data_IF_259329577188
#
_entry.id   IF_259329577188
#
_cell.length_a   1.000
_cell.length_b   1.000
_cell.length_c   1.000
_cell.angle_alpha   90.00
_cell.angle_beta   90.00
_cell.angle_gamma   90.00
#
_symmetry.space_group_name_H-M   'P 1'
#
loop_
_entity.id
_entity.type
_entity.pdbx_description
1 polymer ?
#
# COMPACT_ATOMS: atom_id res chain seq x y z
N UNK A 1 -8.76 15.08 -20.53
CA UNK A 1 -8.25 15.32 -21.47
C UNK A 1 -8.34 13.95 -22.06
N UNK A 2 -8.44 13.98 -23.30
CA UNK A 2 -8.70 12.88 -24.33
C UNK A 2 -7.98 11.93 -24.44
N UNK A 3 -8.13 10.60 -24.36
CA UNK A 3 -6.66 9.46 -24.46
C UNK A 3 -6.07 9.70 -25.47
N UNK A 4 -6.53 10.38 -26.87
CA UNK A 4 -5.54 10.42 -27.84
C UNK A 4 -4.57 11.90 -27.51
N UNK A 5 -4.49 12.31 -26.47
CA UNK A 5 -3.72 12.97 -26.13
C UNK A 5 -2.09 12.40 -25.70
N UNK A 6 -2.12 11.52 -25.66
CA UNK A 6 -0.90 10.85 -24.75
C UNK A 6 -0.20 9.69 -26.22
N UNK A 7 -1.19 9.38 -26.95
CA UNK A 7 -0.05 8.97 -28.18
C UNK A 7 0.14 10.03 -29.15
N UNK A 8 -0.15 11.05 -29.42
CA UNK A 8 -0.04 11.94 -30.00
C UNK A 8 1.24 12.53 -29.29
N UNK A 9 1.70 12.29 -27.83
CA UNK A 9 2.88 13.40 -27.27
C UNK A 9 4.07 12.22 -27.14
N UNK A 10 3.76 10.80 -27.86
CA UNK A 10 4.64 10.31 -27.63
C UNK A 10 5.41 9.62 -29.29
N UNK A 11 4.64 9.60 -29.85
CA UNK A 11 4.65 9.20 -31.40
C UNK A 11 4.80 10.39 -32.35
N UNK A 12 4.22 11.67 -32.16
CA UNK A 12 3.67 12.58 -33.19
C UNK A 12 2.02 12.73 -33.52
N UNK A 13 2.04 13.25 -34.72
CA UNK A 13 0.87 13.31 -35.32
C UNK A 13 1.01 12.68 -36.19
N UNK A 14 0.19 11.31 -36.39
CA UNK A 14 0.39 10.63 -37.80
C UNK A 14 -1.39 10.60 -38.15
N UNK A 15 -2.19 11.33 -38.78
CA UNK A 15 -3.71 11.16 -39.12
C UNK A 15 -4.17 9.66 -39.78
N UNK A 16 -3.99 9.04 -40.32
CA UNK A 16 -4.17 7.56 -40.43
C UNK A 16 -3.35 6.73 -39.47
N UNK A 17 -2.59 6.97 -39.34
CA UNK A 17 -1.83 5.42 -38.37
C UNK A 17 -1.89 5.63 -36.69
N UNK A 18 -2.11 6.87 -36.35
CA UNK A 18 -2.16 7.17 -35.05
C UNK A 18 -3.44 6.75 -34.49
N UNK A 19 -4.51 6.45 -35.47
CA UNK A 19 -5.80 5.75 -34.96
C UNK A 19 -5.49 3.78 -34.78
N UNK A 20 -4.70 2.94 -35.89
CA UNK A 20 -4.32 2.19 -35.99
C UNK A 20 -3.28 1.90 -34.24
N UNK A 21 -2.15 2.72 -33.95
CA UNK A 21 -1.54 2.37 -33.04
C UNK A 21 -2.22 2.90 -32.22
N UNK A 22 -3.35 3.44 -31.68
CA UNK A 22 -3.87 3.49 -30.58
C UNK A 22 -4.70 2.20 -30.69
N UNK A 23 -5.55 1.67 -31.33
CA UNK A 23 -6.35 0.65 -31.55
C UNK A 23 -5.25 -0.71 -30.71
N UNK A 24 -4.22 -0.74 -31.65
CA UNK A 24 -3.38 -1.38 -31.72
C UNK A 24 -2.81 -1.98 -29.85
N UNK A 25 -2.36 -0.71 -29.43
CA UNK A 25 -1.85 -0.27 -27.96
C UNK A 25 -2.95 -0.63 -26.86
N UNK A 26 -3.78 -0.19 -27.19
CA UNK A 26 -5.22 -0.59 -26.47
C UNK A 26 -5.50 -2.23 -26.49
N UNK A 27 -5.49 -2.43 -27.01
CA UNK A 27 -5.64 -4.65 -27.66
C UNK A 27 -4.63 -5.28 -26.88
N UNK A 28 -3.24 -4.41 -26.91
CA UNK A 28 -1.90 -4.82 -26.20
C UNK A 28 -2.31 -4.79 -24.47
N UNK A 29 -2.77 -3.36 -24.50
CA UNK A 29 -3.11 -3.13 -23.11
C UNK A 29 -3.72 -4.03 -21.98
N UNK A 30 -5.21 -4.23 -22.96
CA UNK A 30 -6.31 -5.04 -22.17
C UNK A 30 -5.86 -6.45 -22.00
N UNK A 31 -5.19 -7.33 -22.97
CA UNK A 31 -4.81 -8.30 -23.13
C UNK A 31 -3.63 -8.50 -22.21
N UNK A 32 -3.24 -7.85 -21.70
CA UNK A 32 -1.86 -7.52 -20.48
C UNK A 32 -2.96 -7.44 -18.80
N UNK A 33 -3.74 -6.79 -19.30
CA UNK A 33 -4.57 -6.49 -18.20
C UNK A 33 -4.69 -5.20 -17.28
N UNK A 34 -4.27 -4.32 -18.53
CA UNK A 34 -3.80 -2.93 -18.09
C UNK A 34 -4.63 -2.05 -18.91
N UNK A 35 -5.33 -0.61 -18.36
CA UNK A 35 -5.69 0.01 -19.65
C UNK A 35 -4.67 1.39 -19.88
N UNK A 36 -4.90 2.28 -20.56
CA UNK A 36 -4.73 3.38 -21.07
C UNK A 36 -5.15 4.86 -20.41
N UNK A 37 -4.92 5.34 -19.31
CA UNK A 37 -5.17 6.40 -18.64
C UNK A 37 -4.39 8.06 -19.44
N UNK A 38 -4.74 9.33 -19.11
CA UNK A 38 -3.86 10.39 -18.98
C UNK A 38 -2.84 10.32 -18.87
N UNK A 39 -2.56 9.74 -17.58
CA UNK A 39 -1.23 9.36 -16.62
C UNK A 39 -0.44 8.07 -17.22
N UNK A 40 -0.86 7.38 -18.54
CA UNK A 40 0.22 5.77 -18.61
C UNK A 40 -1.02 4.99 -18.54
N UNK A 41 -0.34 3.55 -18.96
CA UNK A 41 -0.28 2.68 -18.72
C UNK A 41 -0.56 2.12 -17.21
N UNK A 42 -1.75 1.40 -16.81
CA UNK A 42 -2.21 1.07 -15.40
C UNK A 42 -2.65 -0.23 -15.49
N UNK A 43 -2.70 -0.99 -14.24
CA UNK A 43 -3.39 -2.48 -14.07
C UNK A 43 -4.87 -2.09 -14.09
N UNK A 44 -5.57 -3.17 -14.79
CA UNK A 44 -7.16 -2.56 -15.12
C UNK A 44 -7.23 -3.81 -13.47
N UNK A 45 -8.17 -3.10 -12.68
CA UNK A 45 -8.68 -4.63 -11.59
C UNK A 45 -10.07 -5.03 -11.83
N UNK A 46 -10.35 -4.42 -12.92
CA UNK A 46 -12.06 -4.20 -13.27
C UNK A 46 -12.22 -5.86 -13.28
N UNK A 47 -13.89 -6.56 -13.10
CA UNK A 47 -13.35 -8.15 -13.95
C UNK A 47 -13.26 -8.22 -14.89
N UNK A 48 -12.29 -9.16 -15.34
CA UNK A 48 -11.80 -9.02 -16.64
C UNK A 48 -12.32 -10.05 -17.69
N UNK A 49 -13.79 -10.16 -17.09
CA UNK A 49 -14.84 -10.55 -18.04
C UNK A 49 -15.72 -9.59 -18.83
N UNK A 50 -15.14 -8.24 -18.76
CA UNK A 50 -16.52 -7.45 -19.71
C UNK A 50 -15.71 -6.76 -20.83
N UNK A 51 -16.16 -6.33 -21.60
CA UNK A 51 -15.29 -6.34 -22.64
C UNK A 51 -14.84 -4.81 -22.76
N UNK A 52 -14.14 -4.05 -23.15
CA UNK A 52 -13.65 -3.10 -23.13
C UNK A 52 -13.82 -2.22 -24.64
N UNK A 53 -14.97 -1.15 -24.47
CA UNK A 53 -15.48 -0.33 -25.97
C UNK A 53 -14.60 0.66 -26.04
N UNK A 54 -13.61 0.60 -27.08
CA UNK A 54 -13.16 2.03 -27.56
C UNK A 54 -13.69 2.57 -28.51
N UNK A 55 -13.76 3.63 -28.30
CA UNK A 55 -14.48 4.76 -29.57
C UNK A 55 -13.18 5.77 -29.89
N UNK A 56 -12.94 5.61 -31.26
CA UNK A 56 -12.12 6.42 -31.73
C UNK A 56 -12.80 6.91 -32.68
N UNK A 57 -12.74 8.86 -32.14
CA UNK A 57 -12.89 9.26 -33.24
C UNK A 57 -11.87 10.03 -33.95
N UNK A 58 -11.87 9.85 -35.82
CA UNK A 58 -11.04 10.83 -36.78
C UNK A 58 -11.82 12.02 -36.95
N UNK A 59 -11.76 12.96 -36.31
CA UNK A 59 -12.12 14.45 -36.49
C UNK A 59 -11.79 15.20 -38.09
N UNK A 60 -10.63 14.47 -38.56
CA UNK A 60 -10.22 14.85 -40.13
C UNK A 60 -11.16 14.19 -41.46
N UNK A 61 -11.35 12.66 -40.78
CA UNK A 61 -12.33 12.10 -41.68
C UNK A 61 -13.80 12.43 -41.58
N UNK A 62 -13.97 13.21 -40.50
CA UNK A 62 -15.45 13.10 -39.70
C UNK A 62 -16.28 11.83 -39.31
N UNK A 63 -15.36 10.52 -39.03
CA UNK A 63 -15.97 9.32 -39.05
C UNK A 63 -15.62 9.17 -37.33
N UNK A 64 -16.42 8.77 -36.65
CA UNK A 64 -16.02 7.60 -35.88
C UNK A 64 -16.51 6.57 -35.48
N UNK A 65 -15.90 5.72 -35.16
CA UNK A 65 -15.71 4.30 -34.87
C UNK A 65 -15.85 3.98 -33.73
N UNK A 66 -16.18 2.80 -33.17
CA UNK A 66 -15.85 1.87 -31.79
C UNK A 66 -15.67 0.47 -32.16
N UNK A 67 -14.44 0.11 -31.22
CA UNK A 67 -13.76 -1.65 -31.63
C UNK A 67 -14.34 -1.65 -29.96
N UNK A 68 -14.98 -3.26 -29.81
CA UNK A 68 -14.54 -3.83 -28.52
C UNK A 68 -13.86 -4.96 -28.56
N UNK A 69 -13.15 -4.49 -27.48
CA UNK A 69 -12.12 -5.76 -27.19
C UNK A 69 -12.62 -6.65 -26.19
N UNK A 70 -12.89 -8.56 -26.23
CA UNK A 70 -13.30 -8.79 -25.47
C UNK A 70 -12.19 -9.67 -24.69
N UNK A 71 -12.33 -9.56 -23.58
CA UNK A 71 -11.24 -10.11 -23.10
C UNK A 71 -10.82 -12.10 -23.14
N UNK A 72 -12.01 -12.80 -23.50
CA UNK A 72 -12.25 -14.26 -24.02
C UNK A 72 -11.49 -14.31 -25.46
N UNK A 73 -11.20 -13.59 -25.90
CA UNK A 73 -10.26 -13.14 -27.05
C UNK A 73 -9.24 -13.01 -26.84
N UNK A 74 -8.72 -12.74 -25.79
CA UNK A 74 -7.52 -12.40 -25.35
C UNK A 74 -6.02 -13.21 -26.04
N UNK A 75 -5.27 -13.22 -26.68
CA UNK A 75 -4.45 -14.36 -26.77
C UNK A 75 -3.20 -14.02 -25.55
N UNK A 76 -3.06 -15.42 -24.70
CA UNK A 76 -2.10 -15.45 -23.86
C UNK A 76 -0.30 -14.56 -24.09
N UNK A 77 -0.45 -13.67 -23.26
CA UNK A 77 1.14 -13.43 -23.47
C UNK A 77 2.22 -14.00 -23.20
N UNK A 78 2.90 -14.70 -24.07
CA UNK A 78 4.33 -15.80 -24.37
C UNK A 78 4.96 -15.30 -23.02
N UNK A 79 5.13 -16.31 -21.80
CA UNK A 79 6.22 -16.19 -20.84
C UNK A 79 7.51 -15.65 -21.15
N UNK A 80 8.18 -15.95 -22.08
CA UNK A 80 9.19 -15.15 -22.64
C UNK A 80 9.14 -13.25 -22.92
N UNK A 81 8.13 -12.86 -22.49
CA UNK A 81 8.18 -11.27 -22.41
C UNK A 81 8.15 -10.64 -21.17
N UNK A 82 7.83 -11.89 -19.83
CA UNK A 82 7.96 -11.36 -18.45
C UNK A 82 9.13 -11.93 -18.35
N UNK A 83 10.16 -11.49 -18.04
CA UNK A 83 11.52 -12.04 -16.89
C UNK A 83 10.91 -12.07 -15.77
N UNK A 84 10.69 -13.50 -15.67
CA UNK A 84 10.99 -14.53 -14.32
C UNK A 84 11.89 -14.73 -13.40
N UNK A 85 11.70 -14.19 -12.59
CA UNK A 85 13.33 -14.81 -11.91
C UNK A 85 13.67 -15.99 -11.91
N UNK A 86 14.21 -16.66 -12.10
CA UNK A 86 14.79 -18.23 -11.60
C UNK A 86 14.57 -18.55 -9.84
N UNK A 87 14.26 -19.57 -9.28
CA UNK A 87 13.80 -19.50 -8.24
C UNK A 87 14.46 -21.55 -7.77
N UNK A 88 15.44 -21.52 -6.81
CA UNK A 88 15.52 -22.66 -6.54
C UNK A 88 15.59 -22.63 -4.78
N UNK A 89 14.44 -23.64 -3.93
CA UNK A 89 14.16 -24.31 -2.86
C UNK A 89 14.72 -24.95 -2.05
N UNK A 90 15.38 -25.15 -1.27
CA UNK A 90 15.35 -26.54 -0.57
C UNK A 90 15.24 -26.41 0.53
N UNK A 91 15.11 -27.71 1.50
CA UNK A 91 14.87 -27.95 3.24
C UNK A 91 15.78 -29.61 3.12
N UNK A 92 16.35 -29.48 4.24
CA UNK A 92 17.06 -29.97 4.79
C UNK A 92 17.07 -30.96 6.42
N UNK A 93 17.29 -31.53 7.10
CA UNK A 93 17.82 -31.98 8.59
C UNK A 93 19.08 -30.98 9.11
N UNK A 94 20.12 -30.97 8.38
CA UNK A 94 21.02 -30.33 8.27
C UNK A 94 21.90 -29.97 7.15
N UNK A 95 23.11 -28.90 7.76
CA UNK A 95 23.97 -28.46 6.34
C UNK A 95 24.59 -29.65 5.06
N UNK A 96 24.70 -30.52 5.80
CA UNK A 96 25.43 -31.70 4.96
C UNK A 96 24.71 -31.95 3.75
N UNK A 97 23.14 -32.52 4.82
CA UNK A 97 22.06 -32.79 3.49
C UNK A 97 21.86 -31.96 3.11
N UNK A 98 21.55 -30.97 3.45
CA UNK A 98 20.82 -29.73 2.44
C UNK A 98 22.24 -29.41 1.02
N UNK A 99 23.66 -29.76 1.30
CA UNK A 99 24.47 -29.19 0.23
C UNK A 99 24.43 -30.75 -0.99
N UNK A 100 24.34 -31.72 0.19
CA UNK A 100 23.95 -33.05 -0.94
C UNK A 100 22.74 -32.89 -2.24
N UNK A 101 21.58 -32.06 -1.34
CA UNK A 101 20.13 -32.28 -1.95
C UNK A 101 20.27 -31.34 -2.87
N UNK A 102 21.02 -30.27 -2.87
CA UNK A 102 21.57 -29.01 -3.71
C UNK A 102 22.51 -29.31 -5.05
N UNK A 103 23.36 -30.46 -4.48
CA UNK A 103 24.10 -31.03 -6.01
C UNK A 103 23.27 -32.26 -6.96
N UNK A 104 22.37 -32.30 -6.12
CA UNK A 104 21.13 -33.66 -7.12
C UNK A 104 20.24 -32.82 -7.93
N UNK A 105 20.24 -31.34 -7.59
CA UNK A 105 19.92 -30.69 -8.14
C UNK A 105 17.92 -30.72 -7.58
N UNK A 106 17.64 -31.25 -6.49
CA UNK A 106 16.72 -31.49 -5.96
C UNK A 106 15.57 -30.84 -5.08
N UNK A 107 15.17 -29.71 -5.39
CA UNK A 107 14.45 -29.03 -5.17
C UNK A 107 13.06 -29.64 -3.43
N UNK A 108 12.59 -28.61 -2.87
CA UNK A 108 11.54 -28.78 -1.87
C UNK A 108 12.57 -29.26 -1.01
N UNK A 109 11.54 -30.64 0.12
CA UNK A 109 11.87 -31.14 0.90
C UNK A 109 11.45 -30.18 2.49
N UNK A 110 11.68 -31.00 3.87
CA UNK A 110 10.97 -30.50 5.37
C UNK A 110 12.82 -31.30 6.02
N UNK A 111 12.99 -29.78 6.97
CA UNK A 111 13.80 -29.69 7.95
C UNK A 111 13.87 -28.57 8.43
N UNK A 112 15.71 -28.52 9.14
CA UNK A 112 15.64 -26.96 10.20
C UNK A 112 16.70 -26.25 9.09
N UNK A 113 17.47 -26.72 8.31
CA UNK A 113 17.85 -26.02 7.34
C UNK A 113 17.69 -26.08 6.13
N UNK A 114 17.36 -24.94 5.78
CA UNK A 114 16.27 -24.07 4.41
C UNK A 114 17.09 -23.13 3.92
N UNK A 115 16.95 -23.23 2.16
CA UNK A 115 17.77 -22.26 1.46
C UNK A 115 16.67 -21.42 0.47
N UNK A 116 16.59 -20.28 0.20
CA UNK A 116 16.13 -20.76 -1.09
C UNK A 116 17.01 -18.92 -2.09
N UNK A 117 16.79 -19.37 -3.22
CA UNK A 117 17.94 -18.31 -4.19
C UNK A 117 16.90 -18.07 -5.06
N UNK A 118 17.05 -16.82 -5.57
CA UNK A 118 16.53 -15.96 -6.75
C UNK A 118 17.28 -15.50 -7.39
N UNK A 119 17.11 -15.63 -8.70
CA UNK A 119 18.51 -15.15 -9.53
C UNK A 119 17.91 -14.62 -10.58
N UNK A 120 18.23 -13.23 -11.31
CA UNK A 120 17.42 -12.93 -12.37
C UNK A 120 17.70 -13.87 -14.12
N UNK A 121 18.66 -14.87 -13.80
CA UNK A 121 19.15 -15.70 -15.07
C UNK A 121 19.56 -16.94 -14.35
N UNK A 122 19.45 -18.17 -15.21
CA UNK A 122 19.82 -19.71 -14.74
C UNK A 122 21.18 -19.69 -14.52
N UNK A 123 21.91 -18.97 -15.05
CA UNK A 123 23.32 -18.95 -15.12
C UNK A 123 24.28 -17.91 -13.40
N UNK A 124 23.14 -17.17 -13.56
CA UNK A 124 23.38 -16.22 -12.18
C UNK A 124 22.69 -17.22 -11.08
N UNK A 125 21.72 -18.24 -10.76
CA UNK A 125 21.47 -18.89 -10.34
C UNK A 125 22.38 -20.27 -10.39
N UNK A 126 22.73 -20.86 -11.42
CA UNK A 126 23.89 -21.75 -11.24
C UNK A 126 25.33 -21.45 -10.30
N UNK A 127 25.82 -20.07 -10.49
CA UNK A 127 26.53 -19.59 -9.81
C UNK A 127 26.43 -19.38 -8.55
N UNK A 128 25.55 -18.97 -7.98
CA UNK A 128 24.74 -18.97 -6.21
C UNK A 128 24.36 -20.26 -5.98
N UNK A 129 24.00 -21.42 -6.84
CA UNK A 129 23.49 -22.49 -6.29
C UNK A 129 25.22 -23.33 -5.54
N UNK A 130 26.01 -22.99 -6.82
CA UNK A 130 27.54 -23.66 -6.53
C UNK A 130 28.34 -22.77 -4.99
N UNK A 131 27.99 -21.73 -5.11
CA UNK A 131 28.56 -21.24 -4.07
C UNK A 131 27.76 -21.34 -2.66
N UNK A 132 26.41 -21.41 -2.68
CA UNK A 132 25.90 -21.59 -1.44
C UNK A 132 26.41 -23.06 -1.20
N UNK A 133 26.64 -24.33 -2.14
CA UNK A 133 26.97 -25.68 -1.99
C UNK A 133 28.14 -25.58 -0.75
N UNK A 134 29.31 -24.77 -1.78
CA UNK A 134 30.49 -24.67 -1.15
C UNK A 134 30.73 -24.29 0.37
N UNK A 135 30.01 -22.97 0.65
CA UNK A 135 29.70 -22.50 1.85
C UNK A 135 29.58 -23.42 3.17
N UNK A 136 28.11 -24.21 2.90
CA UNK A 136 27.12 -25.40 3.77
C UNK A 136 27.97 -26.82 3.63
N UNK A 137 29.32 -27.12 2.55
CA UNK A 137 30.40 -28.01 3.00
C UNK A 137 31.45 -27.56 3.98
N UNK A 138 31.19 -26.76 4.00
CA UNK A 138 32.54 -25.78 4.93
C UNK A 138 32.01 -25.56 6.35
N UNK A 139 30.40 -25.98 6.70
CA UNK A 139 29.80 -25.31 7.30
C UNK A 139 29.42 -24.23 8.08
N UNK A 140 29.47 -23.39 7.32
CA UNK A 140 29.06 -22.00 7.06
C UNK A 140 27.79 -21.84 6.64
N UNK A 141 26.88 -20.61 6.78
CA UNK A 141 25.63 -20.42 6.47
C UNK A 141 26.10 -19.78 4.78
N UNK A 142 25.20 -20.10 4.05
CA UNK A 142 25.02 -19.00 2.99
C UNK A 142 25.16 -17.70 2.78
N UNK A 143 25.78 -16.62 2.37
CA UNK A 143 25.55 -15.39 1.63
C UNK A 143 25.72 -15.15 0.48
N UNK A 144 24.93 -13.75 0.29
CA UNK A 144 24.60 -13.65 -1.31
C UNK A 144 23.44 -13.01 -1.86
N UNK A 145 23.93 -12.00 -2.64
CA UNK A 145 22.61 -11.41 -3.46
C UNK A 145 21.80 -12.45 -3.85
N UNK A 146 20.48 -12.45 -3.18
CA UNK A 146 18.99 -13.00 -3.53
C UNK A 146 19.10 -14.43 -3.08
N UNK A 147 19.98 -14.95 -2.21
CA UNK A 147 20.48 -15.94 -1.06
C UNK A 147 20.16 -16.07 0.00
N UNK A 148 18.98 -16.91 0.44
CA UNK A 148 18.45 -16.69 1.73
C UNK A 148 18.65 -17.97 2.89
N UNK A 149 19.26 -17.75 3.51
CA UNK A 149 19.03 -19.21 4.22
C UNK A 149 18.74 -19.43 5.47
N UNK A 150 18.14 -20.18 6.61
CA UNK A 150 17.91 -20.03 7.50
C UNK A 150 18.24 -21.45 8.28
N UNK A 151 18.33 -21.30 9.57
CA UNK A 151 18.97 -22.75 10.17
C UNK A 151 17.85 -22.94 11.65
N UNK A 152 17.34 -23.91 12.11
CA UNK A 152 16.23 -24.18 13.34
C UNK A 152 14.87 -23.96 13.11
N UNK A 153 14.38 -23.68 14.24
CA UNK A 153 13.18 -23.38 13.61
C UNK A 153 12.67 -21.58 13.97
N UNK A 154 12.15 -21.34 12.82
CA UNK A 154 11.27 -19.51 13.57
C UNK A 154 11.60 -19.53 14.75
N UNK A 155 11.94 -18.22 15.61
CA UNK A 155 11.68 -18.23 16.81
C UNK A 155 11.04 -16.70 16.95
N UNK A 156 10.04 -17.40 17.71
CA UNK A 156 8.90 -15.94 18.11
C UNK A 156 7.81 -16.16 17.22
N UNK A 157 6.87 -15.47 17.21
CA UNK A 157 5.76 -14.93 16.01
C UNK A 157 6.15 -14.22 15.05
N UNK A 158 4.77 -14.60 13.97
CA UNK A 158 4.72 -13.82 13.04
C UNK A 158 3.88 -12.61 13.23
N UNK A 159 4.24 -11.85 13.39
CA UNK A 159 3.14 -10.60 13.11
C UNK A 159 2.88 -9.70 12.06
N UNK A 160 2.06 -9.13 11.78
CA UNK A 160 1.84 -8.49 10.70
C UNK A 160 1.48 -6.56 10.49
N UNK A 161 2.43 -5.71 10.34
CA UNK A 161 2.32 -4.29 10.51
C UNK A 161 1.37 -3.39 9.14
N UNK A 162 0.76 -3.03 9.52
CA UNK A 162 -0.06 -1.80 8.85
C UNK A 162 0.19 -0.37 8.72
N UNK A 163 0.45 -0.18 7.41
CA UNK A 163 1.14 1.46 7.85
C UNK A 163 -0.63 2.27 7.63
N UNK A 164 0.05 3.53 8.23
CA UNK A 164 -1.31 4.73 8.09
C UNK A 164 -1.46 5.11 6.27
N UNK A 165 -2.38 6.32 6.40
CA UNK A 165 -2.54 6.84 4.95
C UNK A 165 -1.29 7.41 4.25
N UNK A 166 -0.51 8.28 5.10
CA UNK A 166 0.82 8.89 4.98
C UNK A 166 1.87 7.90 4.00
N UNK A 167 2.05 6.54 4.47
CA UNK A 167 2.85 5.71 3.60
C UNK A 167 2.45 5.63 1.79
N UNK A 168 1.77 6.38 1.65
CA UNK A 168 1.07 6.10 0.15
C UNK A 168 1.77 7.05 -0.57
N UNK A 169 2.49 7.07 -2.32
CA UNK A 169 3.19 7.56 -2.71
C UNK A 169 2.48 7.53 -4.24
N UNK A 170 2.67 8.21 -5.06
CA UNK A 170 2.48 8.11 -6.87
C UNK A 170 2.55 6.87 -7.19
N UNK A 171 1.66 6.12 -8.08
CA UNK A 171 1.69 4.73 -8.70
C UNK A 171 2.62 3.84 -7.75
N UNK A 172 2.14 4.01 -6.29
CA UNK A 172 2.03 2.61 -5.49
C UNK A 172 1.33 1.33 -6.13
N UNK A 173 2.05 0.13 -5.57
CA UNK A 173 1.10 -0.99 -6.16
C UNK A 173 1.19 -1.69 -7.49
N UNK A 174 1.47 -0.57 -8.41
CA UNK A 174 1.56 -0.68 -9.87
C UNK A 174 2.43 -1.67 -10.20
N UNK A 175 3.71 -2.29 -9.80
CA UNK A 175 4.57 -3.09 -10.55
C UNK A 175 4.22 -4.61 -9.75
N UNK A 176 3.39 -4.51 -8.31
CA UNK A 176 2.83 -5.29 -8.36
C UNK A 176 1.44 -6.43 -8.50
N UNK A 177 0.79 -4.96 -9.07
CA UNK A 177 -0.47 -5.22 -9.96
C UNK A 177 -0.05 -5.87 -11.50
N UNK A 178 0.91 -5.35 -11.68
CA UNK A 178 1.17 -5.76 -13.30
C UNK A 178 1.47 -7.37 -13.20
N UNK A 179 2.94 -7.91 -12.07
CA UNK A 179 3.42 -8.42 -12.03
C UNK A 179 2.40 -10.24 -11.92
N UNK A 180 1.22 -9.73 -11.16
CA UNK A 180 0.64 -10.53 -10.15
C UNK A 180 -0.94 -10.67 -10.61
N UNK A 181 -1.44 -11.09 -11.89
CA UNK A 181 -2.83 -11.24 -12.19
C UNK A 181 -3.90 -11.61 -11.52
N UNK A 182 -3.52 -13.08 -10.73
CA UNK A 182 -4.65 -13.32 -10.04
C UNK A 182 -4.62 -12.92 -8.17
N UNK A 183 -3.85 -11.58 -8.02
CA UNK A 183 -4.10 -10.79 -7.08
C UNK A 183 -4.83 -9.70 -7.83
N UNK A 184 -5.21 -9.00 -8.86
CA UNK A 184 -5.77 -8.38 -9.76
C UNK A 184 -7.20 -8.57 -9.46
N UNK A 185 -7.50 -10.26 -9.65
CA UNK A 185 -8.60 -10.58 -10.07
C UNK A 185 -9.85 -10.60 -8.80
N UNK A 186 -8.62 -11.31 -7.70
CA UNK A 186 -9.20 -10.97 -6.30
C UNK A 186 -9.54 -9.69 -5.79
N UNK A 187 -8.73 -8.73 -5.87
CA UNK A 187 -8.78 -7.47 -5.69
C UNK A 187 -9.87 -6.74 -6.58
N UNK A 188 -9.98 -6.86 -7.62
CA UNK A 188 -11.42 -6.63 -8.06
C UNK A 188 -12.83 -6.98 -7.38
N UNK A 189 -12.89 -7.97 -6.63
CA UNK A 189 -14.04 -8.50 -6.23
C UNK A 189 -14.09 -7.77 -4.66
N UNK A 190 -13.00 -6.69 -4.24
CA UNK A 190 -13.38 -5.79 -2.85
C UNK A 190 -14.66 -4.79 -3.85
N UNK A 191 -15.25 -4.07 -2.55
CA UNK A 191 -16.32 -3.40 -2.90
C UNK A 191 -14.96 -1.96 -3.37
N UNK A 192 -15.63 -0.83 -4.28
CA UNK A 192 -15.26 -0.13 -4.68
C UNK A 192 -13.66 -0.23 -5.58
N UNK A 193 -13.49 -1.25 -5.49
CA UNK A 193 -11.71 -1.42 -6.06
C UNK A 193 -11.51 -0.93 -7.26
N UNK A 194 -12.63 -0.73 -8.40
CA UNK A 194 -12.63 -0.37 -9.56
C UNK A 194 -12.59 0.82 -9.46
N UNK A 195 -13.26 1.64 -8.62
CA UNK A 195 -13.72 3.12 -8.15
C UNK A 195 -11.93 3.70 -7.90
N UNK A 196 -11.78 2.75 -6.88
CA UNK A 196 -10.22 3.12 -6.50
C UNK A 196 -9.17 3.04 -7.09
N UNK A 197 -9.24 1.97 -7.93
CA UNK A 197 -7.59 2.24 -8.42
C UNK A 197 -6.89 2.77 -9.32
N UNK A 198 -8.30 3.38 -10.36
CA UNK A 198 -7.57 4.95 -10.89
C UNK A 198 -6.87 5.57 -9.82
N UNK A 199 -6.91 5.77 -9.03
CA UNK A 199 -6.24 6.58 -8.23
C UNK A 199 -4.76 6.40 -8.21
N UNK A 200 -4.04 5.46 -7.99
CA UNK A 200 -3.11 4.57 -8.10
C UNK A 200 -2.16 5.23 -9.34
N UNK A 201 -2.56 6.12 -10.26
CA UNK A 201 -2.20 6.19 -11.79
C UNK A 201 -1.77 7.41 -11.63
N UNK A 202 -2.60 8.47 -10.29
CA UNK A 202 -2.17 9.76 -10.24
C UNK A 202 -1.11 10.15 -9.87
N UNK A 203 -0.38 11.66 -10.00
CA UNK A 203 0.63 12.42 -9.61
C UNK A 203 0.47 12.98 -8.48
N UNK A 204 -0.82 13.05 -8.32
CA UNK A 204 -0.56 13.73 -6.85
C UNK A 204 -2.73 13.02 -6.47
N UNK A 205 -2.02 12.67 -4.68
CA UNK A 205 -3.72 12.68 -4.56
C UNK A 205 -4.38 13.27 -3.36
N UNK A 206 -5.69 13.58 -3.02
CA UNK A 206 -6.21 14.98 -2.33
C UNK A 206 -5.70 13.95 -0.72
N UNK A 207 -5.78 14.20 0.35
CA UNK A 207 -5.92 13.14 1.66
C UNK A 207 -6.86 11.97 1.82
N UNK A 208 -8.10 12.69 1.03
CA UNK A 208 -9.23 11.20 1.31
C UNK A 208 -8.46 10.51 0.18
N UNK A 209 -8.14 10.44 -1.48
CA UNK A 209 -7.99 9.87 -2.14
C UNK A 209 -6.76 8.82 -1.72
N UNK A 210 -5.37 9.78 -0.42
CA UNK A 210 -4.76 8.57 -0.04
C UNK A 210 -5.10 7.16 0.70
N UNK A 211 -6.49 7.98 1.53
CA UNK A 211 -7.63 6.74 2.63
C UNK A 211 -7.74 5.61 1.89
N UNK A 212 -8.19 6.40 0.24
CA UNK A 212 -8.71 5.13 0.21
C UNK A 212 -7.75 4.41 -0.81
N UNK A 213 -6.72 4.67 -1.84
CA UNK A 213 -5.75 4.31 -2.09
C UNK A 213 -4.99 3.55 -1.56
N UNK A 214 -4.41 3.83 0.32
CA UNK A 214 -3.79 3.47 1.24
C UNK A 214 -4.50 1.95 1.51
N UNK A 215 -5.92 1.96 1.85
CA UNK A 215 -6.85 0.86 1.90
C UNK A 215 -6.55 -0.02 1.07
N UNK A 216 -6.99 0.19 -0.56
CA UNK A 216 -6.73 -0.89 -1.33
C UNK A 216 -5.39 -1.38 -1.57
N UNK A 217 -4.37 -0.62 -1.17
CA UNK A 217 -2.95 -1.44 -1.46
C UNK A 217 -3.02 -2.19 -0.20
N UNK A 218 -3.20 -1.79 1.28
CA UNK A 218 -3.26 -2.90 2.56
C UNK A 218 -4.13 -4.01 1.68
N UNK A 219 -5.35 -4.50 1.25
CA UNK A 219 -6.13 -5.17 1.09
C UNK A 219 -5.28 -6.10 0.04
N UNK A 220 -4.73 -5.25 -0.80
CA UNK A 220 -3.50 -5.60 -1.86
C UNK A 220 -2.54 -7.13 -1.18
N UNK A 221 -2.04 -6.13 -0.22
CA UNK A 221 -0.68 -6.76 0.37
C UNK A 221 -1.26 -7.95 1.29
N UNK A 222 -2.46 -8.07 2.17
CA UNK A 222 -3.23 -8.97 3.11
C UNK A 222 -3.54 -10.06 2.11
N UNK A 223 -4.57 -9.85 0.60
CA UNK A 223 -4.21 -10.88 -0.31
C UNK A 223 -3.05 -11.55 -1.15
N UNK A 224 -2.38 -10.82 -1.13
CA UNK A 224 -0.76 -11.48 -1.36
C UNK A 224 -0.22 -12.26 -0.61
N UNK A 225 -0.14 -11.60 0.82
CA UNK A 225 0.72 -12.41 1.82
C UNK A 225 -0.57 -13.79 3.06
N UNK A 226 -1.78 -13.43 2.57
CA UNK A 226 -2.21 -14.51 3.34
C UNK A 226 -2.90 -15.56 2.32
N UNK A 227 -3.67 -15.12 1.46
CA UNK A 227 -4.59 -15.90 0.16
C UNK A 227 -3.63 -16.70 -0.93
N UNK A 228 -2.63 -15.75 -1.33
CA UNK A 228 -1.85 -16.31 -2.15
C UNK A 228 -0.31 -16.66 -2.27
N UNK A 229 0.30 -16.36 -0.93
CA UNK A 229 1.37 -16.89 -0.45
C UNK A 229 1.01 -17.88 0.86
N UNK A 230 0.31 -18.19 1.81
CA UNK A 230 -0.47 -18.94 2.90
C UNK A 230 0.37 -18.36 3.79
N UNK A 231 0.69 -16.97 4.54
CA UNK A 231 1.05 -16.68 5.47
C UNK A 231 0.23 -17.03 6.33
N UNK A 232 0.38 -17.47 7.76
CA UNK A 232 -0.36 -17.22 8.81
C UNK A 232 0.21 -16.85 10.51
N UNK A 233 -0.06 -15.22 10.10
CA UNK A 233 0.52 -14.47 11.09
C UNK A 233 -0.20 -14.68 12.37
N UNK A 234 0.43 -14.82 13.67
CA UNK A 234 0.13 -15.14 15.21
C UNK A 234 -0.56 -13.41 15.23
N UNK A 235 -0.02 -12.67 15.14
CA UNK A 235 -0.99 -11.26 15.15
C UNK A 235 -0.20 -10.17 14.04
N UNK A 236 -1.42 -9.14 14.38
CA UNK A 236 -1.90 -7.69 13.90
C UNK A 236 -1.53 -6.24 14.76
N UNK A 237 -1.18 -5.34 14.12
CA UNK A 237 -1.19 -3.87 14.44
C UNK A 237 -1.15 -2.93 13.30
N UNK A 238 -1.71 -1.83 13.32
CA UNK A 238 -1.63 -0.76 12.62
C UNK A 238 -1.58 0.24 13.11
N UNK A 239 -0.90 1.02 12.39
CA UNK A 239 -0.58 2.88 12.54
C UNK A 239 -1.71 3.50 12.00
N UNK A 240 -2.81 4.45 12.82
CA UNK A 240 -4.14 5.30 12.77
C UNK A 240 -4.66 4.01 11.26
N UNK A 241 -4.99 4.42 10.32
CA UNK A 241 -5.84 3.76 9.23
C UNK A 241 -5.39 2.53 8.84
N UNK A 242 -3.76 1.83 9.22
CA UNK A 242 -3.81 0.82 9.16
C UNK A 242 -4.54 -0.35 10.60
N UNK A 243 -5.02 -0.15 11.45
CA UNK A 243 -5.80 -0.59 12.66
C UNK A 243 -7.03 -0.83 12.04
N UNK A 244 -7.87 0.06 11.35
CA UNK A 244 -9.26 -0.25 10.40
C UNK A 244 -8.19 -1.24 9.14
N UNK A 245 -7.64 -1.42 8.88
CA UNK A 245 -6.97 -2.09 7.38
C UNK A 245 -6.60 -3.35 7.67
N UNK A 246 -5.92 -3.58 9.38
CA UNK A 246 -5.80 -4.75 10.00
C UNK A 246 -6.92 -5.73 9.99
N UNK A 247 -8.24 -4.92 10.47
CA UNK A 247 -9.98 -5.63 10.90
C UNK A 247 -10.13 -5.86 9.54
N UNK A 248 -9.99 -5.32 8.32
CA UNK A 248 -10.64 -5.61 6.93
C UNK A 248 -9.53 -6.93 6.28
N UNK A 249 -8.46 -6.81 6.36
CA UNK A 249 -7.58 -7.53 6.20
C UNK A 249 -7.72 -9.32 6.51
N UNK A 250 -8.18 -9.44 8.31
CA UNK A 250 -8.46 -10.74 8.35
C UNK A 250 -9.93 -10.34 8.92
N UNK A 251 -10.54 -10.14 8.23
CA UNK A 251 -11.97 -9.99 8.14
C UNK A 251 -12.94 -10.08 9.43
N UNK A 252 -12.73 -9.44 10.07
CA UNK A 252 -13.57 -8.96 11.56
C UNK A 252 -14.10 -7.57 11.00
N UNK A 253 -13.64 -7.04 10.50
CA UNK A 253 -14.98 -5.81 9.37
C UNK A 253 -14.84 -6.38 7.67
N UNK A 254 -16.28 -6.26 7.01
CA UNK A 254 -15.99 -6.48 6.13
C UNK A 254 -16.67 -5.23 5.30
N UNK A 255 -16.56 -5.22 4.07
CA UNK A 255 -16.73 -4.04 2.96
C UNK A 255 -16.44 -2.65 3.38
N UNK A 256 -14.93 -2.87 2.97
CA UNK A 256 -14.01 -1.26 2.95
C UNK A 256 -14.78 -0.21 2.35
N UNK A 257 -15.26 0.09 1.18
CA UNK A 257 -15.89 0.50 0.55
C UNK A 257 -17.43 1.88 1.31
N UNK A 258 -17.53 0.34 2.05
CA UNK A 258 -19.07 1.46 2.79
C UNK A 258 -18.48 2.11 3.81
N UNK A 259 -17.33 2.23 4.80
CA UNK A 259 -16.58 2.55 5.44
C UNK A 259 -16.11 4.05 5.09
N UNK A 260 -15.54 3.89 3.45
CA UNK A 260 -15.04 4.96 2.87
C UNK A 260 -16.28 6.37 2.27
N UNK A 261 -17.19 5.48 1.98
CA UNK A 261 -18.24 6.03 1.80
C UNK A 261 -19.01 6.96 2.65
N UNK A 262 -18.95 6.73 3.91
CA UNK A 262 -19.72 6.84 5.36
C UNK A 262 -18.43 7.89 5.71
N UNK A 263 -17.66 7.88 5.76
CA UNK A 263 -16.67 9.01 5.57
C UNK A 263 -16.27 10.15 4.53
N UNK A 264 -16.42 9.89 3.56
CA UNK A 264 -17.05 11.07 2.28
C UNK A 264 -18.30 11.60 2.86
N UNK A 265 -19.60 10.78 2.80
CA UNK A 265 -20.57 11.34 2.72
C UNK A 265 -20.72 12.27 4.82
N UNK A 266 -20.05 11.92 5.43
CA UNK A 266 -19.57 12.78 6.36
C UNK A 266 -18.28 13.56 6.32
N UNK A 267 -18.06 14.36 4.93
CA UNK A 267 -17.15 15.10 4.67
C UNK A 267 -16.25 15.58 5.95
N UNK A 268 -15.61 14.35 6.03
CA UNK A 268 -14.47 14.77 7.12
C UNK A 268 -13.44 14.86 6.75
N UNK A 269 -12.74 14.87 5.71
CA UNK A 269 -11.48 15.08 4.96
C UNK A 269 -11.66 16.41 4.19
N UNK A 270 -12.40 16.66 3.55
CA UNK A 270 -12.96 18.15 3.00
C UNK A 270 -13.16 19.10 4.06
N UNK A 271 -13.93 19.03 5.21
CA UNK A 271 -14.40 19.88 6.03
C UNK A 271 -13.56 19.80 7.31
N UNK A 272 -13.56 18.83 8.14
CA UNK A 272 -13.69 18.54 9.38
C UNK A 272 -12.33 18.90 10.05
N UNK A 273 -11.13 17.50 9.36
CA UNK A 273 -10.18 16.97 10.06
C UNK A 273 -9.21 17.40 8.93
N UNK A 274 -9.54 18.00 7.43
CA UNK A 274 -8.61 18.11 6.26
C UNK A 274 -9.06 19.33 6.06
N UNK A 275 -9.27 19.81 4.90
CA UNK A 275 -9.68 21.04 4.11
C UNK A 275 -9.60 22.52 4.55
N UNK A 276 -11.00 22.30 5.20
CA UNK A 276 -11.40 23.86 5.81
C UNK A 276 -10.96 23.76 7.23
N UNK A 277 -10.26 22.59 8.04
CA UNK A 277 -10.35 22.61 9.30
C UNK A 277 -11.19 23.22 10.47
N UNK A 278 -12.57 22.34 10.18
CA UNK A 278 -13.37 23.25 11.11
C UNK A 278 -13.50 22.70 12.49
N UNK A 279 -12.80 21.39 12.72
CA UNK A 279 -12.60 20.63 14.08
C UNK A 279 -11.13 22.01 14.89
N UNK A 280 -10.25 22.43 14.22
CA UNK A 280 -9.58 23.20 14.47
C UNK A 280 -10.13 24.52 14.65
N UNK A 281 -10.90 25.23 14.14
CA UNK A 281 -11.95 26.45 14.31
C UNK A 281 -12.40 26.14 15.84
N UNK A 282 -13.35 25.34 15.75
CA UNK A 282 -14.37 24.61 16.88
C UNK A 282 -13.68 24.83 18.04
N UNK A 283 -12.39 24.09 17.99
CA UNK A 283 -11.80 23.50 19.33
C UNK A 283 -10.61 24.88 19.86
N UNK A 284 -10.24 26.23 19.12
CA UNK A 284 -9.63 26.82 19.49
C UNK A 284 -10.30 28.49 19.46
N UNK A 285 -11.72 28.64 18.89
CA UNK A 285 -12.16 29.58 18.25
C UNK A 285 -11.53 30.76 17.65
N UNK A 286 -11.93 31.92 17.27
CA UNK A 286 -11.86 32.62 15.91
C UNK A 286 -9.99 33.37 16.40
N UNK A 287 -9.56 33.12 17.27
CA UNK A 287 -8.47 33.94 17.50
C UNK A 287 -6.91 33.39 17.11
N UNK A 288 -7.17 31.92 16.86
CA UNK A 288 -6.68 30.97 16.86
C UNK A 288 -6.60 30.42 14.87
N UNK A 289 -5.11 30.93 14.07
CA UNK A 289 -5.57 30.36 12.76
C UNK A 289 -5.78 29.09 12.76
N UNK A 290 -6.73 28.47 11.81
CA UNK A 290 -7.07 27.58 11.38
C UNK A 290 -6.29 27.05 10.36
N UNK A 291 -4.85 26.90 10.55
CA UNK A 291 -4.00 26.47 8.90
C UNK A 291 -2.97 25.48 9.75
N UNK A 292 -3.63 24.44 10.06
CA UNK A 292 -3.15 22.82 10.55
C UNK A 292 -2.32 22.40 9.87
N UNK A 293 -0.76 22.53 9.92
CA UNK A 293 0.52 21.49 9.82
C UNK A 293 0.84 20.29 10.65
N UNK A 294 1.09 19.25 10.07
CA UNK A 294 1.65 18.55 10.74
C UNK A 294 3.21 18.51 11.03
N UNK A 295 4.80 17.89 12.05
CA UNK A 295 6.02 17.88 11.57
C UNK A 295 5.90 16.81 12.18
N UNK A 296 7.22 16.30 11.56
CA UNK A 296 7.66 15.10 12.25
C UNK A 296 9.03 15.57 13.10
N UNK A 297 9.24 15.57 13.99
CA UNK A 297 10.17 16.19 15.10
C UNK A 297 10.89 15.18 15.93
N UNK A 298 12.16 15.07 15.54
CA UNK A 298 13.11 13.93 15.43
C UNK A 298 14.46 14.74 16.95
N UNK A 299 13.36 14.93 18.19
CA UNK A 299 14.09 15.49 19.74
C UNK A 299 14.02 14.59 20.61
N UNK A 300 14.58 14.40 21.60
CA UNK A 300 13.43 14.39 23.19
C UNK A 300 12.09 14.48 23.23
N UNK A 301 11.32 13.73 23.29
CA UNK A 301 10.18 14.11 23.64
C UNK A 301 9.98 14.71 24.77
N UNK A 302 10.50 14.62 25.74
CA UNK A 302 9.98 15.37 26.79
C UNK A 302 10.64 17.28 26.47
N UNK A 303 11.73 17.48 25.69
CA UNK A 303 12.19 18.66 25.19
C UNK A 303 10.39 19.23 24.28
N UNK A 304 10.39 18.41 23.54
CA UNK A 304 9.07 18.75 22.82
C UNK A 304 7.65 19.32 23.35
N UNK A 305 7.58 18.26 24.17
CA UNK A 305 6.72 18.49 25.40
C UNK A 305 6.68 20.03 26.42
N UNK A 306 7.91 20.18 26.68
CA UNK A 306 8.15 21.95 26.94
C UNK A 306 8.17 22.61 25.71
N UNK A 307 7.92 22.79 24.78
CA UNK A 307 8.25 23.75 23.98
C UNK A 307 6.46 23.57 23.22
N UNK A 308 6.09 22.51 22.88
CA UNK A 308 4.51 22.26 22.91
C UNK A 308 4.28 23.52 23.80
N UNK A 309 4.29 23.24 25.24
CA UNK A 309 3.50 24.00 26.24
C UNK A 309 3.34 25.78 26.11
N UNK A 310 4.12 25.97 25.17
CA UNK A 310 4.33 27.57 25.08
C UNK A 310 3.54 28.38 24.12
N UNK A 311 3.03 26.93 23.29
CA UNK A 311 2.51 27.41 21.76
C UNK A 311 0.75 26.99 21.98
N UNK A 312 -0.27 27.88 21.83
CA UNK A 312 -1.60 27.92 21.80
C UNK A 312 -1.80 26.83 20.68
N UNK A 313 -2.40 25.98 20.56
CA UNK A 313 -3.30 25.27 19.46
C UNK A 313 -2.06 23.97 19.01
N UNK A 314 -1.33 23.82 19.67
CA UNK A 314 -0.23 22.87 19.04
C UNK A 314 -0.13 21.54 19.96
N UNK A 315 -0.33 20.44 19.59
CA UNK A 315 -0.36 19.19 19.77
C UNK A 315 0.53 18.37 19.86
N UNK A 316 0.85 17.66 20.14
CA UNK A 316 2.04 16.13 20.30
C UNK A 316 0.71 14.78 19.78
N UNK A 317 0.99 14.40 17.68
CA UNK A 317 0.05 13.69 18.01
C UNK A 317 0.38 12.79 18.22
N UNK A 318 1.48 12.08 17.65
CA UNK A 318 2.53 10.83 17.54
C UNK A 318 3.37 10.57 18.72
N UNK A 319 3.36 9.53 19.54
CA UNK A 319 5.06 9.61 19.71
C UNK A 319 5.64 7.88 19.29
N UNK A 320 6.36 8.29 18.50
CA UNK A 320 7.03 6.83 18.03
C UNK A 320 8.00 6.11 18.43
N UNK A 321 8.95 7.46 19.54
CA UNK A 321 9.86 6.34 20.15
C UNK A 321 10.31 7.60 21.10
N UNK A 322 11.03 7.47 22.15
CA UNK A 322 11.53 8.41 22.88
C UNK A 322 12.25 9.60 22.41
N UNK A 323 12.59 9.76 21.07
CA UNK A 323 13.30 11.08 20.61
C UNK A 323 12.69 10.84 19.38
N UNK A 324 11.38 10.35 18.89
CA UNK A 324 10.73 10.69 17.64
C UNK A 324 9.24 10.82 17.87
N UNK A 325 8.80 12.15 17.27
CA UNK A 325 7.57 12.50 17.03
C UNK A 325 6.58 13.23 16.15
N UNK A 326 5.84 13.07 16.44
CA UNK A 326 4.48 14.16 15.48
C UNK A 326 4.24 14.66 16.00
N UNK A 327 4.54 16.58 15.97
CA UNK A 327 3.40 17.29 16.12
C UNK A 327 2.23 18.46 15.19
N UNK A 328 1.26 18.67 15.38
CA UNK A 328 0.14 19.56 15.08
C UNK A 328 -0.34 20.70 15.27
N UNK A 329 -0.40 21.34 14.21
CA UNK A 329 -1.71 22.43 14.46
C UNK A 329 -0.68 23.87 13.86
N UNK A 330 -1.04 24.94 14.15
CA UNK A 330 -0.61 26.53 13.58
C UNK A 330 0.77 26.40 12.87
N UNK A 331 0.94 26.58 11.58
CA UNK A 331 1.95 25.92 10.53
C UNK A 331 2.99 26.95 11.16
N UNK A 332 2.65 28.12 11.86
CA UNK A 332 3.80 29.11 12.13
C UNK A 332 4.68 28.52 13.54
N UNK A 333 3.65 28.60 14.77
CA UNK A 333 4.02 27.41 16.04
C UNK A 333 4.50 26.47 15.59
N UNK A 334 4.10 25.71 14.89
CA UNK A 334 5.42 23.99 14.36
C UNK A 334 6.07 24.63 13.89
N UNK A 335 6.59 25.80 13.11
CA UNK A 335 7.89 26.15 12.39
C UNK A 335 8.44 26.98 13.50
N UNK A 336 8.18 27.23 14.27
CA UNK A 336 9.12 27.83 15.75
C UNK A 336 9.76 27.20 16.88
N UNK A 337 8.24 26.03 16.88
CA UNK A 337 9.06 24.84 17.74
C UNK A 337 10.37 24.38 17.21
N UNK A 338 10.57 23.74 16.09
CA UNK A 338 11.46 23.13 15.49
C UNK A 338 12.42 23.59 15.45
N UNK A 339 12.15 25.35 14.91
CA UNK A 339 14.00 26.20 15.22
C UNK A 339 14.58 25.70 16.38
N UNK A 340 13.60 26.32 17.69
CA UNK A 340 13.81 26.42 18.88
C UNK A 340 14.49 25.23 19.69
N UNK A 341 14.20 23.60 19.07
CA UNK A 341 14.98 22.76 19.45
C UNK A 341 16.22 22.06 18.01
N UNK A 342 16.30 23.18 17.48
CA UNK A 342 17.30 23.14 17.02
C UNK A 342 17.70 22.78 15.65
N UNK A 343 18.67 23.09 14.46
CA UNK A 343 18.86 22.83 13.03
C UNK A 343 18.26 21.66 12.84
N UNK A 344 16.88 21.21 11.66
CA UNK A 344 17.51 19.88 11.71
C UNK A 344 16.11 19.11 12.21
N UNK A 345 15.93 19.84 13.39
CA UNK A 345 14.55 18.69 14.28
C UNK A 345 13.55 18.69 13.79
N UNK A 346 12.83 19.29 13.10
CA UNK A 346 11.82 19.23 12.21
C UNK A 346 11.66 18.72 10.74
N UNK A 347 10.43 17.83 9.90
CA UNK A 347 9.83 18.19 8.80
C UNK A 347 9.06 18.42 9.20
N UNK A 348 8.45 19.13 7.66
CA UNK A 348 7.10 19.08 7.60
C UNK A 348 6.56 18.11 7.15
N UNK A 349 5.38 17.31 7.24
CA UNK A 349 4.52 16.51 6.57
C UNK A 349 3.77 16.95 5.11
N UNK A 350 3.62 16.17 4.35
CA UNK A 350 2.78 16.59 2.77
C UNK A 350 1.32 16.28 3.31
N UNK A 351 1.08 15.60 4.27
CA UNK A 351 -0.43 15.40 4.97
C UNK A 351 -0.34 16.52 5.92
N UNK A 352 -1.47 16.94 5.95
CA UNK A 352 -2.68 18.13 6.67
C UNK A 352 -3.64 17.51 7.67
N UNK A 353 -3.31 16.58 8.26
CA UNK A 353 -4.66 16.35 8.79
C UNK A 353 -4.80 16.52 10.62
N UNK A 354 -6.27 16.69 10.98
CA UNK A 354 -6.21 16.93 12.36
C UNK A 354 -7.07 15.44 12.83
N UNK A 355 -5.96 14.86 13.16
CA UNK A 355 -6.19 13.20 13.49
C UNK A 355 -4.95 13.10 15.11
N UNK A 356 -5.70 12.23 15.92
CA UNK A 356 -4.83 11.63 17.13
C UNK A 356 -4.49 13.13 17.52
N UNK A 357 -5.39 14.28 18.07
CA UNK A 357 -5.00 15.25 18.25
C UNK A 357 -6.49 15.75 19.38
N UNK A 358 -6.16 16.32 20.75
CA UNK A 358 -7.39 17.27 21.37
C UNK A 358 -8.23 17.78 20.58
N UNK A 359 -8.16 18.51 19.34
CA UNK A 359 -8.76 18.87 18.77
C UNK A 359 -9.81 18.71 17.82
N UNK A 360 -9.58 17.16 17.94
CA UNK A 360 -10.88 16.44 17.02
C UNK A 360 -11.80 15.91 17.78
N UNK A 361 -11.77 16.56 19.51
CA UNK A 361 -12.89 16.03 20.65
C UNK A 361 -14.35 16.36 19.91
N UNK A 362 -15.04 17.32 19.38
CA UNK A 362 -15.75 17.93 18.58
C UNK A 362 -16.64 16.93 18.02
N UNK A 363 -15.47 16.29 16.82
CA UNK A 363 -16.12 15.37 16.09
C UNK A 363 -16.01 13.89 16.43
N UNK A 364 -15.36 13.66 17.49
CA UNK A 364 -14.91 12.59 18.50
C UNK A 364 -16.22 10.76 18.19
N UNK A 365 -17.30 11.70 18.69
CA UNK A 365 -18.73 10.94 18.18
C UNK A 365 -19.52 10.45 17.02
N UNK A 366 -18.60 11.41 15.96
CA UNK A 366 -18.93 11.18 14.82
C UNK A 366 -18.35 10.15 14.23
N UNK A 367 -16.48 10.42 14.41
CA UNK A 367 -15.45 9.77 14.10
C UNK A 367 -16.06 8.02 14.55
N UNK A 368 -16.43 8.00 16.20
CA UNK A 368 -16.16 6.84 16.69
C UNK A 368 -17.54 5.91 16.03
N UNK A 369 -18.71 6.59 15.82
CA UNK A 369 -20.04 6.24 14.85
C UNK A 369 -19.62 5.45 13.38
N UNK A 370 -18.46 6.38 12.64
CA UNK A 370 -18.26 5.06 11.61
C UNK A 370 -17.39 4.61 11.82
N UNK A 371 -16.70 4.08 12.42
CA UNK A 371 -15.90 3.16 13.13
C UNK A 371 -16.81 2.42 13.99
N UNK A 372 -17.87 2.08 14.37
CA UNK A 372 -18.48 1.56 15.13
C UNK A 372 -19.20 0.33 14.24
N UNK A 373 -18.27 -1.15 13.94
CA UNK A 373 -19.25 -1.78 13.00
C UNK A 373 -19.46 -3.34 13.46
N UNK A 374 -20.27 -3.83 12.93
CA UNK A 374 -20.62 -5.29 12.66
C UNK A 374 -19.14 -6.28 12.81
N UNK A 375 -19.02 -6.70 13.91
CA UNK A 375 -17.93 -7.94 14.02
C UNK A 375 -18.07 -9.15 13.83
N UNK A 376 -16.85 -9.60 13.25
CA UNK A 376 -16.87 -11.44 12.49
C UNK A 376 -15.37 -11.62 12.84
N UNK A 377 -15.54 -13.05 12.89
CA UNK A 377 -14.09 -14.14 13.54
C UNK A 377 -13.26 -13.25 12.74
N UNK A 378 -12.36 -13.21 12.97
CA UNK A 378 -11.54 -13.33 12.18
C UNK A 378 -9.98 -14.07 12.12
N UNK A 379 -10.53 -15.52 12.43
CA UNK A 379 -9.59 -16.74 12.58
C UNK A 379 -8.91 -16.69 13.29
N UNK A 380 -8.98 -16.00 14.72
CA UNK A 380 -7.48 -16.11 16.05
C UNK A 380 -6.39 -15.29 15.75
N UNK A 381 -5.93 -14.08 14.97
CA UNK A 381 -5.34 -13.55 14.71
C UNK A 381 -5.78 -12.55 16.30
N UNK A 382 -4.22 -12.30 16.50
CA UNK A 382 -4.31 -11.49 18.16
C UNK A 382 -3.97 -9.33 17.27
N UNK A 383 -4.99 -8.63 17.37
CA UNK A 383 -4.34 -7.12 17.61
C UNK A 383 -4.09 -6.36 18.52
N UNK A 384 -3.44 -6.00 18.20
CA UNK A 384 -2.33 -4.89 19.06
C UNK A 384 -3.20 -3.22 18.71
N UNK A 385 -3.58 -2.43 19.42
CA UNK A 385 -3.86 -1.21 19.59
C UNK A 385 -3.09 -0.41 19.96
N UNK A 386 -2.90 0.86 19.24
CA UNK A 386 -1.86 1.58 19.70
C UNK A 386 -2.13 2.32 21.03
N UNK A 387 -3.54 2.56 21.37
CA UNK A 387 -4.26 3.39 22.49
C UNK A 387 -3.55 2.85 23.48
N UNK A 388 -3.55 1.49 23.66
CA UNK A 388 -4.04 0.72 24.76
C UNK A 388 -2.70 0.04 24.74
N UNK A 389 -1.87 -0.12 24.02
CA UNK A 389 -0.05 -0.55 23.85
C UNK A 389 -0.14 -2.00 24.33
N UNK A 390 -1.80 -2.60 24.08
CA UNK A 390 -1.76 -4.02 24.16
C UNK A 390 -2.83 -5.11 22.93
N UNK A 391 -2.37 -6.20 23.28
CA UNK A 391 -3.63 -6.92 22.89
C UNK A 391 -4.88 -6.03 22.98
N UNK A 392 -5.68 -6.47 22.30
CA UNK A 392 -7.39 -6.25 22.59
C UNK A 392 -8.37 -6.93 22.00
N UNK A 393 -9.32 -7.62 22.39
CA UNK A 393 -10.64 -8.26 22.32
C UNK A 393 -11.47 -7.40 20.75
N UNK A 394 -11.71 -7.82 20.38
CA UNK A 394 -12.01 -6.93 18.84
C UNK A 394 -13.62 -6.85 19.37
N UNK A 395 -14.48 -5.84 19.54
CA UNK A 395 -15.74 -5.79 19.77
C UNK A 395 -16.08 -4.42 18.97
N UNK A 396 -17.58 -4.35 18.64
CA UNK A 396 -17.86 -2.79 18.43
C UNK A 396 -17.65 -2.17 18.84
N UNK A 397 -17.57 -2.00 20.38
CA UNK A 397 -17.25 -1.10 21.09
C UNK A 397 -15.77 -0.86 21.24
N UNK A 398 -14.55 -1.80 20.92
CA UNK A 398 -13.58 -1.70 21.30
C UNK A 398 -12.95 -1.28 19.97
N UNK A 399 -13.30 -1.39 18.72
CA UNK A 399 -12.63 -1.08 17.46
C UNK A 399 -12.84 0.19 16.96
N UNK A 400 -13.88 0.70 17.70
CA UNK A 400 -14.48 1.90 17.21
C UNK A 400 -13.44 3.16 18.11
#
# INVERSE_FOLDING_TARGET
>A
ASETGVINRVFGKAPCASVVFELALQAQLCARGHVLTAEGAVPDIRETSLPVDISVAATQLNTVGSVTFDPADAVPIPDALRPTPFLFWASAKDKATLAARMASGKAGGRGKCRIAIVAPTEEALAEQLDSAQQMLEQGKAPVGDGVHFGEGKPEGELAFMFTGSAAVYPRMGRGLLSAFPELRQRLAKLDKADEIAPLLAKASLTEFEQLCAGTLMSQAHAILLLDLLGLKPDAALGLSLGESNALFAFGFWRDPGALLDEISDAAMYERHIGGEFETAKEAWGPNVPADWTNWRVQAPVDAVKREVAKHTGVEITIIYSRTDCMIGGPAEACRKICESLGPGSGAKMHQHLIVHAKAMQPFAETWRKLHTRKMHDGGGVRLYANAVNAAYEPTSETSA
#
